data_IF_946842178805
#
_entry.id   IF_946842178805
#
_cell.length_a   1.000
_cell.length_b   1.000
_cell.length_c   1.000
_cell.angle_alpha   90.00
_cell.angle_beta   90.00
_cell.angle_gamma   90.00
#
_symmetry.space_group_name_H-M   'P 1'
#
loop_
_entity.id
_entity.type
_entity.pdbx_description
1 polymer ?
#
# COMPACT_ATOMS: atom_id res chain seq x y z
N UNK A 1 -17.29 32.80 24.38
CA UNK A 1 -16.73 31.97 25.31
C UNK A 1 -16.24 30.80 24.90
N UNK A 2 -14.83 30.88 24.91
CA UNK A 2 -14.29 29.83 24.64
C UNK A 2 -14.32 27.90 24.82
N UNK A 3 -15.30 27.64 24.48
CA UNK A 3 -15.08 26.17 24.67
C UNK A 3 -13.70 25.71 23.95
N UNK A 4 -13.10 25.54 24.67
CA UNK A 4 -11.85 24.75 24.34
C UNK A 4 -12.47 23.37 24.16
N UNK A 5 -12.48 22.73 23.32
CA UNK A 5 -12.54 21.33 22.44
C UNK A 5 -11.52 20.99 23.29
N UNK A 6 -11.43 20.09 24.46
CA UNK A 6 -10.76 19.31 25.16
C UNK A 6 -10.23 17.70 24.24
N UNK A 7 -9.11 18.42 23.25
CA UNK A 7 -9.13 16.62 22.25
C UNK A 7 -8.58 15.57 22.90
N UNK A 8 -9.34 14.69 22.77
CA UNK A 8 -9.56 13.54 23.13
C UNK A 8 -8.44 12.51 22.69
N UNK A 9 -7.40 12.63 23.36
CA UNK A 9 -6.31 11.99 23.19
C UNK A 9 -6.57 10.18 22.70
N UNK A 10 -5.82 9.65 21.74
CA UNK A 10 -6.21 8.32 21.15
C UNK A 10 -5.37 7.54 22.24
N UNK A 11 -6.13 6.61 22.45
CA UNK A 11 -6.03 5.64 23.34
C UNK A 11 -4.96 4.67 22.45
N UNK A 12 -3.66 3.61 22.96
CA UNK A 12 -3.55 2.69 22.11
C UNK A 12 -4.20 1.52 21.89
N UNK A 13 -5.30 1.51 22.67
CA UNK A 13 -6.26 0.19 22.25
C UNK A 13 -6.36 0.99 20.67
N UNK A 14 -7.31 1.98 20.55
CA UNK A 14 -8.02 2.74 19.29
C UNK A 14 -6.60 2.07 18.04
N UNK A 15 -5.46 2.58 18.33
CA UNK A 15 -4.60 1.82 17.19
C UNK A 15 -4.41 0.55 17.22
N UNK A 16 -4.28 -0.20 17.66
CA UNK A 16 -4.19 -1.39 17.61
C UNK A 16 -5.28 -2.03 17.33
N UNK A 17 -6.56 -1.97 17.79
CA UNK A 17 -7.79 -2.18 16.88
C UNK A 17 -7.90 -1.87 15.51
N UNK A 18 -7.18 -0.46 15.29
CA UNK A 18 -7.27 -0.49 13.84
C UNK A 18 -6.09 -1.12 12.98
N UNK A 19 -4.79 -1.33 13.41
CA UNK A 19 -3.96 -2.10 13.00
C UNK A 19 -4.51 -3.67 12.52
N UNK A 20 -5.35 -4.36 13.73
CA UNK A 20 -5.72 -5.73 13.25
C UNK A 20 -7.03 -5.55 12.56
N UNK A 21 -7.68 -4.75 12.22
CA UNK A 21 -8.98 -4.31 11.70
C UNK A 21 -8.39 -4.21 10.37
N UNK A 22 -7.19 -3.31 9.74
CA UNK A 22 -6.64 -3.31 8.93
C UNK A 22 -5.77 -4.59 8.04
N UNK A 23 -5.53 -5.46 8.72
CA UNK A 23 -4.62 -7.14 8.74
C UNK A 23 -5.26 -7.70 8.40
N UNK A 24 -6.78 -7.55 9.10
CA UNK A 24 -7.91 -8.60 8.63
C UNK A 24 -8.62 -8.19 7.03
N UNK A 25 -8.39 -6.70 6.86
CA UNK A 25 -8.81 -6.70 5.19
C UNK A 25 -8.00 -7.01 4.39
N UNK A 26 -6.66 -6.36 4.87
CA UNK A 26 -5.09 -7.23 4.02
C UNK A 26 -5.20 -8.52 3.85
N UNK A 27 -5.44 -9.46 4.21
CA UNK A 27 -5.66 -11.23 4.49
C UNK A 27 -6.33 -11.48 2.96
N UNK A 28 -7.22 -10.72 2.49
CA UNK A 28 -7.81 -10.66 1.31
C UNK A 28 -6.85 -10.46 -0.18
N UNK A 29 -7.04 -11.43 -0.42
CA UNK A 29 -5.37 -12.03 -1.66
C UNK A 29 -5.93 -12.21 -2.91
N UNK A 30 -6.62 -11.19 -3.86
CA UNK A 30 -7.18 -11.24 -4.98
C UNK A 30 -6.18 -11.93 -6.17
N UNK A 31 -5.17 -11.72 -6.39
CA UNK A 31 -4.40 -12.58 -7.34
C UNK A 31 -4.12 -14.17 -7.10
N UNK A 32 -4.51 -14.55 -5.58
CA UNK A 32 -3.96 -15.83 -5.02
C UNK A 32 -5.66 -16.03 -5.55
N UNK A 33 -6.73 -16.02 -5.01
CA UNK A 33 -8.23 -16.02 -4.89
C UNK A 33 -8.37 -15.92 -6.49
N UNK A 34 -8.16 -14.98 -7.15
CA UNK A 34 -8.35 -15.29 -9.02
C UNK A 34 -7.37 -16.28 -9.32
N UNK A 35 -6.19 -16.91 -8.92
CA UNK A 35 -5.40 -17.99 -9.57
C UNK A 35 -6.62 -19.03 -9.22
N UNK A 36 -6.63 -19.42 -8.19
CA UNK A 36 -7.44 -20.61 -7.46
C UNK A 36 -8.99 -21.10 -8.66
N UNK A 37 -9.44 -20.08 -8.52
CA UNK A 37 -10.94 -19.95 -9.06
C UNK A 37 -10.34 -20.55 -10.76
N UNK A 38 -9.17 -20.24 -10.98
CA UNK A 38 -9.03 -20.87 -12.83
C UNK A 38 -7.42 -21.92 -12.49
N UNK A 39 -8.21 -22.94 -11.36
CA UNK A 39 -6.95 -23.76 -10.92
C UNK A 39 -5.14 -23.82 -11.23
N UNK A 40 -4.97 -22.39 -10.92
CA UNK A 40 -3.83 -22.04 -10.71
C UNK A 40 -3.36 -21.31 -9.63
N UNK A 41 -2.16 -21.97 -9.10
CA UNK A 41 -1.66 -21.38 -7.61
C UNK A 41 -0.69 -20.46 -8.34
N UNK A 42 -0.54 -19.06 -8.36
CA UNK A 42 0.72 -18.04 -9.12
C UNK A 42 1.16 -18.25 -8.12
N UNK A 43 1.62 -18.77 -7.15
CA UNK A 43 2.77 -18.40 -6.39
C UNK A 43 3.69 -19.67 -6.53
N UNK A 44 3.14 -20.40 -7.56
CA UNK A 44 4.32 -21.62 -8.13
C UNK A 44 4.52 -21.18 -9.60
N UNK A 45 4.26 -19.69 -10.30
CA UNK A 45 4.57 -19.95 -11.41
C UNK A 45 4.75 -18.13 -11.79
N UNK A 46 5.91 -17.97 -12.90
CA UNK A 46 6.65 -16.46 -12.71
C UNK A 46 7.30 -16.26 -11.80
N UNK A 47 7.07 -14.87 -11.36
CA UNK A 47 7.92 -14.52 -10.04
C UNK A 47 7.35 -15.20 -8.67
N UNK A 48 6.95 -15.56 -8.37
CA UNK A 48 6.26 -16.97 -7.21
C UNK A 48 5.42 -16.00 -5.92
N UNK A 49 5.41 -14.72 -6.56
CA UNK A 49 4.70 -13.11 -5.89
C UNK A 49 3.07 -13.05 -6.01
N UNK A 50 2.48 -13.18 -5.35
CA UNK A 50 0.45 -13.11 -5.23
C UNK A 50 -0.02 -11.37 -5.55
N UNK A 51 1.03 -11.24 -6.24
CA UNK A 51 0.72 -9.30 -6.06
C UNK A 51 0.07 -9.70 -7.71
N UNK A 52 -0.49 -7.87 -8.42
CA UNK A 52 -0.98 -7.39 -9.38
C UNK A 52 0.22 -8.02 -10.39
N UNK A 53 1.53 -8.17 -10.51
CA UNK A 53 2.62 -7.93 -11.72
C UNK A 53 2.71 -9.35 -11.90
N UNK A 54 2.53 -10.26 -10.74
CA UNK A 54 2.52 -11.54 -11.28
C UNK A 54 1.13 -12.36 -11.83
N UNK A 55 0.10 -11.94 -11.13
CA UNK A 55 -1.16 -11.97 -11.64
C UNK A 55 -1.41 -11.33 -13.13
N UNK A 56 -1.06 -10.32 -13.49
CA UNK A 56 -0.80 -9.84 -14.97
C UNK A 56 0.16 -10.84 -15.67
N UNK A 57 1.27 -11.11 -15.45
CA UNK A 57 2.00 -12.06 -16.04
C UNK A 57 2.00 -13.86 -16.30
N UNK A 58 0.96 -14.54 -15.50
CA UNK A 58 0.55 -15.57 -15.62
C UNK A 58 -0.82 -15.91 -16.06
N UNK A 59 -1.68 -14.91 -15.61
CA UNK A 59 -3.10 -15.10 -16.28
C UNK A 59 -3.73 -14.26 -16.51
N UNK A 60 -3.27 -13.01 -17.19
CA UNK A 60 -2.96 -12.05 -18.36
C UNK A 60 -3.81 -11.13 -17.44
N UNK A 61 -3.74 -9.89 -18.65
CA UNK A 61 -4.40 -8.41 -18.31
C UNK A 61 -5.78 -8.93 -17.06
N UNK A 62 -6.76 -9.23 -17.58
CA UNK A 62 -7.67 -9.14 -16.85
C UNK A 62 -7.32 -9.84 -15.29
N UNK A 63 -6.55 -10.65 -15.03
CA UNK A 63 -6.02 -11.03 -13.48
C UNK A 63 -5.33 -9.70 -12.95
N UNK A 64 -4.46 -9.28 -13.73
CA UNK A 64 -3.77 -7.96 -13.65
C UNK A 64 -4.79 -6.90 -12.94
N UNK A 65 -5.57 -6.57 -13.97
CA UNK A 65 -6.59 -5.54 -12.97
C UNK A 65 -7.66 -5.79 -12.06
N UNK A 66 -8.16 -7.19 -12.11
CA UNK A 66 -9.02 -7.09 -11.00
C UNK A 66 -7.89 -7.41 -9.57
N UNK A 67 -6.87 -7.83 -9.39
CA UNK A 67 -5.73 -7.85 -8.41
C UNK A 67 -5.59 -6.73 -8.01
N UNK A 68 -5.36 -5.70 -8.78
CA UNK A 68 -5.38 -4.38 -8.31
C UNK A 68 -6.07 -3.58 -8.16
N UNK A 69 -7.44 -3.70 -8.50
CA UNK A 69 -8.57 -3.21 -8.09
C UNK A 69 -9.00 -3.85 -6.44
N UNK A 70 -8.68 -5.23 -6.43
CA UNK A 70 -8.84 -5.73 -5.06
C UNK A 70 -7.99 -5.63 -4.17
N UNK A 71 -6.82 -5.23 -4.41
CA UNK A 71 -5.64 -4.51 -3.89
C UNK A 71 -6.03 -3.09 -3.07
N UNK A 72 -6.61 -2.71 -3.83
CA UNK A 72 -6.85 -0.55 -3.87
C UNK A 72 -7.88 -1.11 -2.31
N UNK A 73 -8.83 -1.68 -3.16
CA UNK A 73 -10.48 -1.72 -2.39
C UNK A 73 -10.25 -2.41 -0.93
N UNK A 74 -9.38 -3.09 -0.50
CA UNK A 74 -8.83 -3.79 0.61
C UNK A 74 -8.70 -2.37 1.45
N UNK A 75 -8.02 -1.47 0.77
CA UNK A 75 -7.41 -0.34 2.09
C UNK A 75 -8.18 0.98 2.27
N UNK A 76 -9.48 0.92 0.95
CA UNK A 76 -11.06 1.41 0.93
C UNK A 76 -12.01 1.12 1.81
N UNK A 77 -12.12 -0.48 1.91
CA UNK A 77 -12.68 -0.91 3.10
C UNK A 77 -12.40 -0.54 4.41
N UNK A 78 -11.13 -0.41 4.48
CA UNK A 78 -10.42 -0.66 5.77
C UNK A 78 -10.81 1.04 6.16
N UNK A 79 -10.67 1.62 5.44
CA UNK A 79 -10.94 3.17 5.71
C UNK A 79 -12.32 3.47 5.88
N UNK A 80 -12.95 3.34 5.46
CA UNK A 80 -14.63 3.36 5.63
C UNK A 80 -15.18 2.73 6.93
N UNK A 81 -14.50 1.40 7.17
CA UNK A 81 -14.89 0.93 8.62
C UNK A 81 -14.35 1.86 9.92
N UNK A 82 -12.49 2.24 9.56
CA UNK A 82 -12.16 2.76 10.79
C UNK A 82 -12.95 4.53 10.37
N UNK A 83 -13.19 5.20 9.74
CA UNK A 83 -13.92 5.88 9.42
C UNK A 83 -15.06 6.07 10.48
N UNK A 84 -15.93 5.23 10.11
CA UNK A 84 -17.40 4.63 10.53
C UNK A 84 -17.49 4.52 12.41
N UNK A 85 -16.42 3.88 12.68
CA UNK A 85 -15.78 3.64 14.56
C UNK A 85 -15.42 4.87 14.59
N UNK A 86 -14.86 5.75 14.26
CA UNK A 86 -13.79 6.87 14.71
C UNK A 86 -14.44 8.34 13.69
N UNK A 87 -15.28 8.49 13.65
CA UNK A 87 -15.89 9.40 12.79
C UNK A 87 -15.73 11.16 14.22
N UNK A 88 -15.71 10.95 15.24
CA UNK A 88 -15.78 12.39 15.99
C UNK A 88 -14.37 12.63 15.98
N UNK A 89 -13.28 11.66 15.52
CA UNK A 89 -11.40 11.86 16.82
C UNK A 89 -11.01 13.04 15.44
N UNK A 90 -10.34 13.83 16.35
CA UNK A 90 -9.33 14.39 15.57
C UNK A 90 -7.98 14.59 14.93
N UNK A 91 -8.02 12.86 15.69
CA UNK A 91 -6.73 12.24 14.76
C UNK A 91 -7.32 11.12 14.00
N UNK A 92 -8.39 11.16 13.14
CA UNK A 92 -8.78 10.21 12.10
C UNK A 92 -7.92 9.79 11.23
N UNK A 93 -6.67 10.78 10.77
CA UNK A 93 -5.75 10.42 9.69
C UNK A 93 -4.76 9.73 10.10
N UNK A 94 -4.22 9.45 11.34
CA UNK A 94 -3.42 8.67 12.22
C UNK A 94 -4.17 7.50 12.41
N UNK A 95 -5.43 7.37 12.79
CA UNK A 95 -6.15 5.85 12.77
C UNK A 95 -6.38 5.16 11.21
N UNK A 96 -6.99 6.05 10.56
CA UNK A 96 -6.52 5.35 9.01
C UNK A 96 -5.23 4.90 8.64
N UNK A 97 -4.46 5.32 8.97
CA UNK A 97 -2.66 5.03 8.70
C UNK A 97 -2.05 3.97 9.30
N UNK A 98 -2.57 3.60 10.51
CA UNK A 98 -2.54 2.43 11.35
C UNK A 98 -3.51 1.26 10.18
N UNK A 99 -4.99 1.35 10.27
CA UNK A 99 -5.14 0.43 9.78
C UNK A 99 -4.38 0.59 8.27
N UNK A 100 -4.30 1.34 7.17
CA UNK A 100 -3.21 1.00 6.20
C UNK A 100 -2.04 0.01 6.52
N UNK A 101 -1.65 -0.02 7.40
CA UNK A 101 -0.28 -0.50 8.12
C UNK A 101 -1.01 -2.00 8.12
N UNK A 102 -1.65 -2.20 9.45
CA UNK A 102 -2.38 -3.27 8.93
C UNK A 102 -2.53 -3.69 7.83
N UNK A 103 -3.12 -3.47 6.63
CA UNK A 103 -3.89 -3.26 5.38
C UNK A 103 -2.34 -4.43 4.90
N UNK A 104 -1.34 -3.31 4.74
CA UNK A 104 0.03 -3.70 4.14
C UNK A 104 0.51 -5.29 4.76
N UNK A 105 0.40 -5.19 6.27
CA UNK A 105 0.92 -6.15 6.87
C UNK A 105 0.37 -7.35 6.46
N UNK A 106 -1.38 -7.57 6.68
CA UNK A 106 -1.83 -8.69 5.97
C UNK A 106 -1.80 -9.28 4.92
N UNK A 107 -1.54 -8.34 3.75
CA UNK A 107 -1.13 -8.26 2.19
C UNK A 107 0.49 -8.98 2.05
N UNK A 108 1.55 -8.75 3.05
CA UNK A 108 2.50 -9.26 2.79
C UNK A 108 2.63 -10.19 3.54
N UNK A 109 2.25 -10.22 4.70
CA UNK A 109 2.25 -11.65 5.70
C UNK A 109 0.87 -12.37 6.18
N UNK A 110 0.23 -12.98 4.72
CA UNK A 110 -1.15 -13.45 4.98
C UNK A 110 -0.43 -14.77 5.95
N UNK A 111 -1.18 -15.19 6.93
CA UNK A 111 -1.00 -15.92 7.82
C UNK A 111 -1.28 -17.69 7.34
N UNK A 112 -2.60 -17.77 6.64
CA UNK A 112 -3.02 -18.66 6.16
C UNK A 112 -2.05 -19.16 4.60
N UNK A 113 -1.37 -18.24 3.90
CA UNK A 113 -0.03 -18.63 2.63
C UNK A 113 1.26 -18.53 3.64
N UNK A 114 1.09 -19.01 5.10
CA UNK A 114 2.96 -19.30 5.33
C UNK A 114 3.33 -17.85 5.39
N UNK A 115 2.48 -16.85 5.48
CA UNK A 115 3.16 -15.48 5.63
C UNK A 115 3.96 -15.01 3.72
N UNK A 116 3.28 -15.53 3.11
CA UNK A 116 4.22 -15.48 2.16
C UNK A 116 2.87 -14.87 0.99
N UNK A 117 3.19 -13.70 1.21
CA UNK A 117 1.93 -12.58 -0.06
C UNK A 117 2.37 -11.73 -0.92
N UNK A 118 2.04 -10.93 -0.97
CA UNK A 118 2.41 -9.66 -2.52
C UNK A 118 3.76 -8.59 -1.30
N UNK A 119 3.37 -7.67 -2.50
CA UNK A 119 4.51 -7.14 -2.00
C UNK A 119 4.14 -5.66 -1.74
N UNK A 120 2.96 -5.24 -1.98
CA UNK A 120 2.26 -4.48 -1.67
C UNK A 120 2.11 -2.88 -2.46
N UNK A 121 2.41 -3.05 -3.33
CA UNK A 121 2.38 -1.83 -4.41
C UNK A 121 1.31 -1.60 -4.78
N UNK A 122 0.01 -2.55 -5.36
CA UNK A 122 -1.40 -1.74 -5.65
C UNK A 122 -2.20 -1.62 -3.63
N UNK A 123 -1.58 -2.19 -2.86
CA UNK A 123 -1.74 -1.34 -0.90
C UNK A 123 -1.50 -0.13 -1.55
N UNK A 124 -0.09 -0.06 -1.59
CA UNK A 124 0.62 1.59 -1.69
C UNK A 124 -0.27 2.39 -2.11
N UNK A 125 -0.98 1.82 -2.99
CA UNK A 125 -1.66 3.37 -4.21
C UNK A 125 -3.07 3.42 -3.56
N UNK A 126 -3.73 2.55 -2.59
CA UNK A 126 -4.41 2.20 -1.79
C UNK A 126 -4.25 3.90 -0.87
N UNK A 127 -3.24 3.05 -0.28
CA UNK A 127 -2.93 4.02 0.95
C UNK A 127 -2.92 5.42 0.18
N UNK A 128 -2.17 5.94 -0.59
CA UNK A 128 -1.88 7.26 -1.08
C UNK A 128 -3.47 7.33 -1.80
N UNK A 129 -4.09 6.42 -1.88
CA UNK A 129 -5.98 7.40 -2.14
C UNK A 129 -6.54 7.65 -1.04
N UNK A 130 -6.63 6.77 -0.03
CA UNK A 130 -7.24 6.90 1.57
C UNK A 130 -6.66 8.12 1.84
N UNK A 131 -5.65 8.27 1.88
CA UNK A 131 -5.01 9.46 2.52
C UNK A 131 -5.00 11.40 1.56
N UNK A 132 -5.29 10.82 0.57
CA UNK A 132 -5.74 11.89 -0.01
C UNK A 132 -6.85 12.63 -0.04
N UNK A 133 -7.76 11.64 0.58
CA UNK A 133 -9.52 11.94 0.28
C UNK A 133 -9.34 13.39 1.24
N UNK A 134 -8.67 13.49 2.84
CA UNK A 134 -8.49 15.06 3.43
C UNK A 134 -8.48 16.14 2.78
N UNK A 135 -7.96 15.77 1.86
CA UNK A 135 -7.72 17.72 0.90
C UNK A 135 -8.19 17.75 -0.21
N UNK A 136 -8.96 16.98 -0.88
CA UNK A 136 -9.42 17.19 -2.16
C UNK A 136 -10.26 18.71 -2.59
N UNK A 137 -9.72 19.17 -3.67
CA UNK A 137 -8.96 18.41 -4.91
C UNK A 137 -7.72 18.67 -4.62
N UNK A 138 -6.63 19.55 -3.65
CA UNK A 138 -5.34 19.45 -3.62
C UNK A 138 -4.50 18.14 -3.97
N UNK A 139 -5.25 17.50 -3.35
CA UNK A 139 -4.54 16.13 -2.78
C UNK A 139 -4.68 14.81 -4.63
N UNK A 140 -5.29 15.48 -5.14
CA UNK A 140 -5.28 15.19 -6.63
C UNK A 140 -3.57 15.32 -7.19
N UNK A 141 -2.79 16.65 -6.52
CA UNK A 141 -1.71 16.65 -7.51
C UNK A 141 -1.11 15.23 -6.42
N UNK A 142 -0.97 14.76 -5.64
CA UNK A 142 -0.37 13.76 -5.17
C UNK A 142 -0.35 12.41 -5.22
N UNK A 143 -1.44 11.97 -5.67
CA UNK A 143 -2.08 10.41 -6.58
C UNK A 143 -1.28 10.66 -7.85
N UNK A 144 -1.35 11.67 -8.61
CA UNK A 144 -0.71 12.28 -9.69
C UNK A 144 0.83 12.44 -9.45
N UNK A 145 1.41 12.64 -8.85
CA UNK A 145 2.88 12.79 -7.78
C UNK A 145 3.40 11.21 -7.84
N UNK A 146 2.54 10.37 -7.51
CA UNK A 146 3.10 9.68 -6.34
C UNK A 146 2.88 8.42 -7.85
N UNK A 147 2.36 8.85 -9.45
CA UNK A 147 1.84 7.97 -9.67
C UNK A 147 2.84 8.09 -10.94
N UNK A 148 3.46 9.57 -11.42
CA UNK A 148 4.51 9.72 -12.09
C UNK A 148 6.04 9.28 -11.50
N UNK A 149 5.85 9.26 -9.76
CA UNK A 149 7.52 8.20 -9.72
C UNK A 149 7.10 6.71 -9.94
N UNK A 150 5.96 6.52 -10.09
CA UNK A 150 5.94 5.13 -10.22
C UNK A 150 5.66 4.83 -12.05
N UNK A 151 5.03 5.60 -12.64
CA UNK A 151 5.50 5.36 -14.29
C UNK A 151 6.73 5.60 -14.50
N UNK A 152 6.97 6.69 -14.75
CA UNK A 152 7.95 7.28 -14.96
C UNK A 152 9.31 6.83 -15.44
N UNK A 153 9.75 5.54 -14.12
CA UNK A 153 10.87 5.01 -13.70
C UNK A 153 10.35 3.56 -14.54
N UNK A 154 9.56 3.16 -14.53
CA UNK A 154 8.81 1.87 -14.98
C UNK A 154 8.83 2.32 -16.58
N UNK A 155 8.94 2.91 -17.49
CA UNK A 155 8.97 3.40 -18.95
C UNK A 155 10.19 3.36 -19.27
N UNK A 156 10.95 4.30 -18.87
CA UNK A 156 12.35 4.14 -18.77
C UNK A 156 13.14 2.96 -18.46
N UNK A 157 12.81 2.32 -17.51
CA UNK A 157 13.49 1.31 -17.51
C UNK A 157 13.30 -0.08 -17.60
N UNK A 158 12.03 -0.21 -17.93
CA UNK A 158 11.14 -1.25 -18.12
C UNK A 158 11.19 -2.04 -16.72
N UNK A 159 11.42 -1.50 -15.36
CA UNK A 159 11.70 -2.27 -14.12
C UNK A 159 10.38 -2.07 -13.31
N UNK A 160 9.23 -2.78 -13.23
CA UNK A 160 8.17 -2.17 -12.44
C UNK A 160 9.00 -2.47 -11.13
N UNK A 161 9.66 -3.05 -10.72
CA UNK A 161 10.70 -3.16 -9.00
C UNK A 161 11.09 -1.86 -9.01
N UNK A 162 11.84 -0.69 -10.15
CA UNK A 162 12.11 0.47 -9.75
C UNK A 162 11.25 1.34 -9.41
N UNK A 163 10.75 1.27 -10.25
CA UNK A 163 9.06 2.32 -10.29
C UNK A 163 8.48 2.23 -8.83
N UNK A 164 8.04 0.11 -8.29
CA UNK A 164 7.61 0.44 -6.88
C UNK A 164 8.64 0.98 -5.93
N UNK A 165 9.84 1.10 -5.72
CA UNK A 165 10.98 1.72 -5.14
C UNK A 165 10.08 2.99 -4.85
N UNK A 166 10.60 3.57 -6.33
CA UNK A 166 10.02 4.95 -6.05
C UNK A 166 9.04 5.62 -5.71
N UNK A 167 8.01 5.12 -5.82
CA UNK A 167 6.57 5.17 -5.59
C UNK A 167 6.47 5.01 -4.07
N UNK A 168 6.87 4.31 -3.14
CA UNK A 168 7.37 4.33 -1.61
C UNK A 168 7.88 5.33 -1.15
N UNK A 169 8.98 5.65 -1.94
CA UNK A 169 9.49 6.81 -1.60
C UNK A 169 9.01 7.79 -1.65
N UNK A 170 8.74 8.68 -2.55
CA UNK A 170 7.57 9.49 -3.09
C UNK A 170 6.19 9.52 -2.16
N UNK A 171 5.88 7.91 -1.50
CA UNK A 171 4.59 8.34 -0.62
C UNK A 171 5.39 9.13 0.76
N UNK A 172 6.08 8.43 1.17
CA UNK A 172 6.56 8.55 2.47
C UNK A 172 6.67 10.41 2.61
N UNK A 173 7.79 10.79 1.54
CA UNK A 173 8.04 12.09 1.35
C UNK A 173 6.48 13.08 1.42
N UNK A 174 5.75 12.43 0.64
CA UNK A 174 4.37 13.40 0.47
C UNK A 174 3.57 13.16 1.83
N UNK A 175 3.45 12.07 2.66
CA UNK A 175 3.56 11.77 4.09
C UNK A 175 3.82 12.93 4.83
N UNK A 176 5.33 13.18 4.75
CA UNK A 176 6.12 14.36 5.83
C UNK A 176 5.50 15.71 4.98
N UNK A 177 5.64 16.00 3.39
CA UNK A 177 4.77 17.40 3.30
C UNK A 177 3.42 17.67 4.15
N UNK A 178 2.60 16.78 4.08
CA UNK A 178 1.48 16.61 4.35
C UNK A 178 1.21 17.29 5.28
N UNK A 179 2.11 16.68 6.61
CA UNK A 179 1.64 16.96 7.80
C UNK A 179 2.53 18.29 8.24
N UNK A 180 3.79 18.94 7.30
CA UNK A 180 4.23 20.00 7.38
C UNK A 180 3.27 21.11 6.96
N UNK A 181 2.28 21.05 6.01
CA UNK A 181 1.41 21.59 5.81
C UNK A 181 -0.08 22.04 6.39
N UNK A 182 0.05 21.26 7.39
CA UNK A 182 -1.14 21.00 8.69
C UNK A 182 -2.01 20.34 7.62
N UNK A 183 -1.92 19.97 6.57
CA UNK A 183 -3.27 18.98 5.92
C UNK A 183 -4.01 17.55 6.63
N UNK A 184 -3.23 17.11 7.44
CA UNK A 184 -3.72 16.13 8.49
C UNK A 184 -4.47 17.14 10.11
N UNK A 185 -4.22 18.00 9.62
CA UNK A 185 -5.19 19.29 11.26
C UNK A 185 -5.09 18.40 12.37
N UNK A 186 -3.87 17.41 12.49
CA UNK A 186 -3.75 16.73 13.72
C UNK A 186 -2.29 17.39 14.61
N UNK A 187 -2.30 17.02 16.02
CA UNK A 187 -1.05 17.74 16.86
C UNK A 187 -0.05 17.37 16.23
N UNK A 188 1.20 18.07 16.42
CA UNK A 188 2.96 17.91 15.98
C UNK A 188 2.81 16.24 16.27
N UNK A 189 3.04 16.14 17.70
CA UNK A 189 3.04 14.82 18.18
C UNK A 189 2.17 13.21 17.37
N UNK A 190 1.52 13.44 16.71
CA UNK A 190 0.43 12.49 16.08
C UNK A 190 0.80 12.74 14.33
N UNK A 191 1.17 14.05 14.44
CA UNK A 191 1.99 13.66 12.87
C UNK A 191 3.58 12.91 12.82
N UNK A 192 4.08 13.42 13.84
CA UNK A 192 5.07 12.77 14.15
C UNK A 192 5.06 10.89 14.00
N UNK A 193 4.16 10.43 14.45
CA UNK A 193 3.61 8.91 14.82
C UNK A 193 3.50 8.59 13.29
N UNK A 194 2.38 8.99 12.35
CA UNK A 194 2.25 9.21 11.17
C UNK A 194 3.82 9.01 10.21
N UNK A 195 4.46 9.85 10.40
CA UNK A 195 5.54 9.62 9.53
C UNK A 195 6.71 8.55 9.76
N UNK A 196 6.80 8.29 11.34
CA UNK A 196 7.08 6.72 12.03
C UNK A 196 6.46 5.71 11.23
N UNK A 197 5.15 5.62 10.87
CA UNK A 197 4.52 4.72 10.22
C UNK A 197 4.95 4.76 8.67
N UNK A 198 5.10 5.71 8.01
CA UNK A 198 5.40 6.04 6.56
C UNK A 198 6.70 5.42 6.78
N UNK A 199 7.71 5.74 7.55
CA UNK A 199 9.11 5.16 7.14
C UNK A 199 9.28 3.79 7.25
N UNK A 200 8.14 2.84 8.57
CA UNK A 200 8.30 1.31 8.54
C UNK A 200 7.66 0.95 6.55
N UNK A 201 6.69 1.27 6.89
CA UNK A 201 6.16 1.26 5.82
C UNK A 201 7.68 0.93 4.16
N UNK A 202 7.64 1.91 4.06
CA UNK A 202 8.51 2.55 3.19
C UNK A 202 9.99 1.31 3.57
N UNK A 203 10.30 1.38 4.54
CA UNK A 203 11.48 0.39 4.99
C UNK A 203 11.22 -1.12 4.49
N UNK A 204 10.01 -1.61 4.90
CA UNK A 204 9.02 -2.92 4.27
C UNK A 204 8.96 -3.07 2.98
N UNK A 205 8.71 -2.19 2.44
CA UNK A 205 8.78 -2.34 0.80
C UNK A 205 9.79 -2.29 0.07
N UNK A 206 10.87 -2.06 0.71
CA UNK A 206 11.97 -2.22 -0.10
C UNK A 206 12.91 -3.44 0.34
N UNK A 207 12.47 -4.12 1.61
CA UNK A 207 13.04 -5.21 2.30
C UNK A 207 12.52 -6.16 1.34
N UNK A 208 11.22 -5.94 1.25
CA UNK A 208 9.90 -6.73 0.50
C UNK A 208 10.44 -6.93 -1.07
N UNK A 209 11.32 -6.33 -1.80
CA UNK A 209 11.78 -5.64 -3.24
C UNK A 209 13.40 -6.59 -3.07
N UNK A 210 13.71 -6.59 -2.00
CA UNK A 210 15.64 -7.07 -1.82
C UNK A 210 15.86 -8.35 -3.19
N UNK A 211 15.00 -9.36 -2.87
CA UNK A 211 15.76 -9.80 -4.26
C UNK A 211 15.05 -9.24 -5.69
N UNK A 212 14.46 -8.29 -5.48
CA UNK A 212 14.17 -7.69 -7.28
C UNK A 212 15.49 -6.78 -6.89
N UNK A 213 16.04 -6.43 -6.28
CA UNK A 213 17.08 -5.43 -6.32
C UNK A 213 18.42 -5.73 -6.15
N UNK A 214 19.04 -7.05 -5.99
CA UNK A 214 19.72 -8.16 -6.44
C UNK A 214 19.80 -8.85 -7.62
N UNK A 215 18.49 -8.56 -8.05
CA UNK A 215 18.25 -8.96 -9.44
C UNK A 215 18.76 -7.66 -10.51
N UNK A 216 18.11 -7.06 -10.38
CA UNK A 216 18.52 -5.36 -10.70
C UNK A 216 20.39 -4.76 -10.85
N UNK A 217 21.12 -5.28 -9.88
CA UNK A 217 22.39 -5.10 -9.18
C UNK A 217 23.08 -6.31 -10.35
N UNK A 218 22.60 -7.48 -10.87
CA UNK A 218 22.79 -8.59 -11.32
C UNK A 218 22.52 -8.05 -12.98
N UNK A 219 22.02 -7.35 -13.20
CA UNK A 219 21.44 -7.37 -14.60
C UNK A 219 19.94 -8.49 -15.28
N UNK A 220 19.67 -9.29 -14.08
CA UNK A 220 18.60 -10.40 -14.30
C UNK A 220 17.36 -10.28 -14.22
N UNK A 221 16.79 -8.83 -13.44
CA UNK A 221 15.35 -8.53 -13.35
C UNK A 221 14.64 -8.76 -14.43
N UNK A 222 13.02 -8.84 -14.38
CA UNK A 222 12.21 -9.01 -15.31
C UNK A 222 11.66 -7.51 -16.05
N UNK A 223 12.13 -7.76 -17.07
CA UNK A 223 11.92 -6.52 -17.66
C UNK A 223 10.69 -6.77 -18.02
N UNK A 224 9.81 -5.83 -17.67
CA UNK A 224 7.61 -5.34 -18.27
C UNK A 224 7.69 -5.54 -19.68
N UNK A 225 7.03 -6.54 -19.98
CA UNK A 225 6.64 -6.34 -21.97
C UNK A 225 7.72 -7.48 -22.70
N UNK A 226 8.58 -7.84 -21.68
CA UNK A 226 9.18 -8.96 -22.05
C UNK A 226 8.10 -10.17 -22.28
N UNK A 227 8.32 -11.08 -23.60
CA UNK A 227 7.77 -11.97 -23.89
C UNK A 227 8.96 -13.05 -22.98
N UNK A 228 8.59 -14.14 -22.26
CA UNK A 228 9.45 -15.26 -21.91
C UNK A 228 9.83 -16.13 -23.39
N UNK A 229 10.92 -16.40 -23.43
CA UNK A 229 11.44 -17.32 -24.27
C UNK A 229 10.97 -18.84 -24.00
N UNK A 230 10.03 -19.13 -24.45
CA UNK A 230 9.32 -20.43 -24.21
C UNK A 230 10.69 -21.28 -24.07
N UNK A 231 10.71 -22.22 -22.88
CA UNK A 231 11.56 -23.33 -22.32
C UNK A 231 10.03 -24.29 -22.98
#
# INVERSE_FOLDING_TARGET
>A
SLFVRERIRISNMERFVCLILGYICGLFQTGYIYGRLHHIDIRKHGSGNAGTTNALRVLGWKAGIFTFLGDVLKCVAAYFIVRFMYRGSDCLPLLVMYAGAGVTLGHNFPFYMNFKGGKGIAVMAGLVFINSVWHMPQSLFLILVTALFFFIPVIVTRYISVGSLCAYTAFLIEMILFGQWGWFDMEAGYCYELYGIAVLLTALAWYRHRENIKRLVKGTENKFGSKRKGH
#
